data_IF_984370277226
#
_entry.id   IF_984370277226
#
_cell.length_a   1.000
_cell.length_b   1.000
_cell.length_c   1.000
_cell.angle_alpha   90.00
_cell.angle_beta   90.00
_cell.angle_gamma   90.00
#
_symmetry.space_group_name_H-M   'P 1'
#
loop_
_entity.id
_entity.type
_entity.pdbx_description
1 polymer ?
#
# COMPACT_ATOMS: atom_id res chain seq x y z
N UNK A 1 45.46 6.70 -3.68
CA UNK A 1 45.67 7.34 -5.10
C UNK A 1 46.83 8.44 -4.95
N UNK A 2 48.61 8.46 -5.01
CA UNK A 2 48.84 9.61 -5.08
C UNK A 2 48.87 10.06 -6.72
N UNK A 3 49.06 11.34 -6.63
CA UNK A 3 48.72 12.19 -7.35
C UNK A 3 50.54 12.12 -8.44
N UNK A 4 50.54 11.80 -9.63
CA UNK A 4 51.90 12.26 -10.28
C UNK A 4 51.54 13.22 -11.79
N UNK A 5 51.90 13.84 -11.85
CA UNK A 5 52.05 15.27 -12.99
C UNK A 5 52.20 14.70 -14.26
N UNK A 6 53.27 12.97 -14.14
CA UNK A 6 54.23 13.15 -15.24
C UNK A 6 53.29 11.71 -16.02
N UNK A 7 52.54 11.59 -15.24
CA UNK A 7 51.39 10.00 -16.27
C UNK A 7 50.27 10.57 -16.81
N UNK A 8 50.19 9.53 -17.91
CA UNK A 8 49.31 9.71 -18.98
C UNK A 8 47.89 9.08 -18.24
N UNK A 9 48.33 8.17 -17.20
CA UNK A 9 47.27 7.54 -16.59
C UNK A 9 46.25 8.21 -15.75
N UNK A 10 46.28 9.13 -15.35
CA UNK A 10 46.00 10.18 -14.39
C UNK A 10 45.13 11.26 -15.32
N UNK A 11 45.40 11.83 -16.61
CA UNK A 11 44.22 12.15 -17.63
C UNK A 11 43.63 11.30 -17.75
N UNK A 12 43.60 10.03 -18.15
CA UNK A 12 42.61 8.94 -18.09
C UNK A 12 41.34 8.64 -17.01
N UNK A 13 41.87 8.91 -15.40
CA UNK A 13 41.38 8.56 -14.07
C UNK A 13 40.57 9.93 -14.01
N UNK A 14 41.12 11.09 -14.02
CA UNK A 14 40.70 12.53 -13.71
C UNK A 14 39.60 12.88 -15.34
N UNK A 15 39.64 12.23 -16.24
CA UNK A 15 38.77 12.46 -17.98
C UNK A 15 37.37 11.14 -16.93
N UNK A 16 37.68 10.23 -16.97
CA UNK A 16 36.69 9.24 -16.66
C UNK A 16 36.21 9.66 -15.24
N UNK A 17 36.60 10.10 -14.16
CA UNK A 17 35.64 10.96 -12.99
C UNK A 17 35.03 12.13 -13.41
N UNK A 18 35.32 12.86 -14.34
CA UNK A 18 34.76 14.32 -14.78
C UNK A 18 33.58 13.34 -15.91
N UNK A 19 34.13 12.54 -16.75
CA UNK A 19 32.77 11.59 -17.42
C UNK A 19 31.88 11.08 -16.26
N UNK A 20 31.91 10.17 -15.36
CA UNK A 20 31.35 10.02 -14.34
C UNK A 20 30.05 10.71 -13.91
N UNK A 21 31.05 11.82 -13.31
CA UNK A 21 30.20 12.87 -12.86
C UNK A 21 28.85 13.78 -13.07
N UNK A 22 29.85 13.84 -14.52
CA UNK A 22 28.23 14.85 -15.77
C UNK A 22 27.32 13.27 -15.84
N UNK A 23 27.69 12.68 -15.76
CA UNK A 23 27.23 11.13 -16.13
C UNK A 23 25.84 11.29 -15.22
N UNK A 24 26.01 11.80 -14.16
CA UNK A 24 25.46 11.68 -12.69
C UNK A 24 24.56 13.21 -12.43
N UNK A 25 25.43 14.07 -12.82
CA UNK A 25 24.74 15.28 -13.49
C UNK A 25 22.98 15.00 -14.14
N UNK A 26 23.82 14.94 -15.20
CA UNK A 26 22.57 14.72 -16.04
C UNK A 26 21.70 13.89 -15.77
N UNK A 27 21.94 12.63 -14.84
CA UNK A 27 20.66 12.05 -14.54
C UNK A 27 20.47 12.17 -13.39
N UNK A 28 21.07 13.34 -12.60
CA UNK A 28 20.01 14.05 -11.80
C UNK A 28 19.20 15.20 -12.29
N UNK A 29 19.47 15.86 -13.41
CA UNK A 29 18.61 16.85 -14.19
C UNK A 29 17.51 15.97 -14.64
N UNK A 30 18.14 15.02 -15.13
CA UNK A 30 16.65 13.95 -16.07
C UNK A 30 15.80 13.84 -14.72
N UNK A 31 15.67 13.94 -13.71
CA UNK A 31 15.16 13.42 -12.19
C UNK A 31 14.42 14.88 -11.87
N UNK A 32 15.23 15.89 -12.77
CA UNK A 32 14.05 17.50 -12.07
C UNK A 32 12.92 17.01 -13.11
N UNK A 33 12.34 16.64 -13.88
CA UNK A 33 10.80 16.48 -14.22
C UNK A 33 10.16 15.21 -13.18
N UNK A 34 10.69 15.24 -11.99
CA UNK A 34 9.26 15.00 -10.99
C UNK A 34 8.23 15.59 -10.83
N UNK A 35 7.44 14.44 -11.25
CA UNK A 35 5.99 14.75 -11.42
C UNK A 35 5.53 15.09 -10.16
N UNK A 36 5.78 15.85 -9.03
CA UNK A 36 5.01 15.88 -7.25
C UNK A 36 3.63 15.52 -8.03
N UNK A 37 3.33 14.44 -6.91
CA UNK A 37 1.84 14.37 -6.80
C UNK A 37 1.30 15.00 -5.05
N UNK A 38 -0.01 14.59 -4.81
CA UNK A 38 -0.29 14.80 -3.58
C UNK A 38 -0.55 13.78 -2.97
N UNK A 39 -1.33 12.75 -3.81
CA UNK A 39 -1.83 11.79 -3.30
C UNK A 39 -0.84 10.52 -4.36
N UNK A 40 -0.23 9.49 -3.86
CA UNK A 40 -0.88 8.28 -4.90
C UNK A 40 -1.52 7.35 -4.48
N UNK A 41 -2.19 6.06 -5.06
CA UNK A 41 -2.82 5.13 -4.96
C UNK A 41 -2.69 4.10 -5.47
N UNK A 42 -2.26 2.96 -4.57
CA UNK A 42 -1.76 1.58 -5.04
C UNK A 42 -2.90 0.74 -4.76
N UNK A 43 -2.77 -0.68 -6.01
CA UNK A 43 -3.57 -1.95 -5.72
C UNK A 43 -2.96 -3.05 -5.85
N UNK A 44 -3.37 -4.26 -6.35
CA UNK A 44 -2.36 -5.73 -6.45
C UNK A 44 -2.76 -5.78 -7.53
N UNK A 45 -4.41 -6.36 -7.78
CA UNK A 45 -5.17 -7.37 -8.45
C UNK A 45 -5.98 -6.36 -9.41
N UNK A 46 -6.01 -6.53 -10.42
CA UNK A 46 -6.96 -6.32 -11.42
C UNK A 46 -8.50 -5.73 -11.03
N UNK A 47 -9.57 -6.13 -10.12
CA UNK A 47 -10.61 -6.07 -9.54
C UNK A 47 -10.65 -4.95 -8.63
N UNK A 48 -9.27 -4.36 -8.02
CA UNK A 48 -9.24 -3.21 -7.57
C UNK A 48 -8.83 -2.70 -8.37
N UNK A 49 -7.89 -2.47 -9.47
CA UNK A 49 -7.51 -1.49 -10.12
C UNK A 49 -9.27 -1.18 -11.17
N UNK A 50 -10.04 -2.09 -11.60
CA UNK A 50 -11.39 -2.07 -11.87
C UNK A 50 -12.35 -0.71 -10.83
N UNK A 51 -12.02 -1.20 -9.97
CA UNK A 51 -12.98 -0.63 -8.76
C UNK A 51 -12.19 0.65 -8.19
N UNK A 52 -10.49 0.81 -8.60
CA UNK A 52 -9.88 2.24 -8.19
C UNK A 52 -10.48 3.27 -9.34
N UNK A 53 -10.65 2.28 -10.66
CA UNK A 53 -10.51 3.06 -12.37
C UNK A 53 -12.67 3.77 -11.90
N UNK A 54 -13.24 3.25 -11.50
CA UNK A 54 -14.68 3.21 -11.07
C UNK A 54 -14.88 3.94 -10.26
N UNK A 55 -13.98 3.90 -9.16
CA UNK A 55 -14.36 5.32 -8.04
C UNK A 55 -14.40 6.65 -8.45
N UNK A 56 -13.01 6.85 -9.55
CA UNK A 56 -11.84 7.88 -10.22
C UNK A 56 -13.13 8.20 -11.38
N UNK A 57 -13.96 7.50 -12.10
CA UNK A 57 -14.28 7.69 -12.96
C UNK A 57 -14.84 8.88 -14.04
N UNK A 58 -15.11 9.91 -13.05
CA UNK A 58 -15.67 11.39 -13.29
C UNK A 58 -13.99 12.47 -14.10
N UNK A 59 -13.08 12.07 -13.57
CA UNK A 59 -11.45 12.39 -13.29
C UNK A 59 -10.47 11.94 -14.80
N UNK A 60 -9.99 12.68 -15.61
CA UNK A 60 -9.39 12.37 -16.58
C UNK A 60 -8.04 12.06 -16.65
N UNK A 61 -7.43 11.06 -16.30
CA UNK A 61 -6.35 10.04 -15.81
C UNK A 61 -5.51 9.89 -17.18
N UNK A 62 -4.45 10.94 -17.24
CA UNK A 62 -3.66 10.35 -18.26
C UNK A 62 -2.59 9.67 -17.92
N UNK A 63 -1.88 8.23 -18.65
CA UNK A 63 -0.98 7.52 -18.59
C UNK A 63 0.37 8.15 -18.68
N UNK A 64 1.37 7.77 -17.71
CA UNK A 64 2.45 8.38 -17.74
C UNK A 64 3.60 7.10 -17.74
N UNK A 65 4.82 7.15 -18.16
CA UNK A 65 5.73 6.20 -18.10
C UNK A 65 7.24 6.81 -17.86
N UNK A 66 7.68 5.82 -17.60
CA UNK A 66 9.45 6.15 -17.12
C UNK A 66 10.23 5.12 -17.87
N UNK A 67 11.11 5.63 -18.55
CA UNK A 67 12.11 4.61 -19.16
C UNK A 67 13.15 3.79 -18.40
N UNK A 68 12.97 3.70 -17.36
CA UNK A 68 13.54 3.37 -15.55
C UNK A 68 12.72 2.48 -15.22
N UNK A 69 11.49 2.18 -15.65
CA UNK A 69 10.52 1.86 -14.64
C UNK A 69 9.35 0.89 -16.05
N UNK A 70 9.03 -0.20 -15.82
CA UNK A 70 7.89 -0.97 -16.83
C UNK A 70 6.82 -0.63 -16.56
N UNK A 71 6.37 0.37 -15.21
CA UNK A 71 5.06 0.67 -14.42
C UNK A 71 4.53 0.93 -15.05
N UNK A 72 3.02 1.05 -15.51
CA UNK A 72 2.09 2.15 -15.68
C UNK A 72 1.40 2.85 -14.77
N UNK A 73 1.48 4.39 -14.72
CA UNK A 73 0.84 5.71 -13.91
C UNK A 73 0.15 6.01 -14.50
N UNK A 74 -1.01 6.43 -14.09
CA UNK A 74 -2.00 7.14 -14.03
C UNK A 74 -2.19 8.55 -13.24
N UNK A 75 -1.91 9.46 -13.81
CA UNK A 75 -1.70 10.69 -12.99
C UNK A 75 -3.08 11.76 -13.82
N UNK A 76 -3.61 12.15 -12.63
CA UNK A 76 -5.18 13.78 -12.83
C UNK A 76 -4.08 14.67 -12.05
N UNK A 77 -5.12 15.65 -12.25
CA UNK A 77 -5.14 17.00 -11.75
C UNK A 77 -6.86 16.97 -11.09
N UNK A 78 -6.94 17.14 -9.88
CA UNK A 78 -8.29 17.15 -9.34
C UNK A 78 -8.29 18.20 -8.56
N UNK A 79 -9.34 17.98 -8.54
CA UNK A 79 -10.23 19.55 -7.07
C UNK A 79 -10.16 18.79 -5.76
N UNK A 80 -10.13 19.15 -4.77
CA UNK A 80 -10.11 18.76 -3.46
C UNK A 80 -10.13 19.33 -2.55
N UNK A 81 -10.98 19.49 -1.43
CA UNK A 81 -11.02 20.86 -0.56
C UNK A 81 -10.78 22.10 -1.12
N UNK A 82 -11.25 22.32 -2.53
CA UNK A 82 -11.12 23.82 -3.11
C UNK A 82 -9.89 24.12 -3.61
N UNK A 83 -9.24 23.48 -3.34
CA UNK A 83 -7.61 23.08 -3.98
C UNK A 83 -7.61 22.31 -5.12
N UNK A 84 -6.37 22.50 -6.13
CA UNK A 84 -5.95 22.07 -7.48
C UNK A 84 -4.98 20.72 -6.63
N UNK A 85 -5.20 19.24 -6.42
CA UNK A 85 -3.99 18.00 -6.47
C UNK A 85 -3.95 17.37 -7.55
N UNK A 86 -2.27 16.64 -7.63
CA UNK A 86 -2.53 15.70 -8.36
C UNK A 86 -2.55 14.54 -7.73
N UNK A 87 -3.30 13.31 -8.10
CA UNK A 87 -3.53 12.56 -7.80
C UNK A 87 -2.41 10.84 -8.98
N UNK A 88 -1.95 10.20 -8.30
CA UNK A 88 -1.34 9.02 -9.02
C UNK A 88 -1.63 7.54 -8.74
N UNK A 89 -2.12 6.97 -9.92
CA UNK A 89 -2.40 5.69 -9.39
C UNK A 89 -1.65 4.73 -10.03
N UNK A 90 -1.05 2.88 -9.50
CA UNK A 90 -0.54 2.17 -10.35
C UNK A 90 -1.00 0.81 -9.55
N UNK A 91 -1.00 -0.09 -10.61
CA UNK A 91 -1.34 -1.40 -10.11
C UNK A 91 -0.04 -1.98 -9.48
N UNK A 92 0.30 -2.66 -8.92
CA UNK A 92 1.91 -3.80 -8.78
C UNK A 92 1.70 -5.17 -9.67
N UNK A 93 2.50 -5.50 -10.02
CA UNK A 93 3.27 -6.43 -10.88
C UNK A 93 2.06 -7.66 -10.28
N UNK A 94 2.43 -8.31 -9.08
CA UNK A 94 2.04 -9.32 -8.84
C UNK A 94 2.11 -9.31 -7.16
N UNK A 95 1.03 -10.11 -6.65
CA UNK A 95 0.83 -10.02 -5.53
C UNK A 95 2.00 -10.11 -4.30
N UNK A 96 1.93 -9.89 -3.23
CA UNK A 96 2.96 -10.10 -2.20
C UNK A 96 4.05 -8.71 -1.76
N UNK A 97 4.53 -8.58 -0.80
CA UNK A 97 5.26 -6.99 -0.12
C UNK A 97 6.58 -7.06 -0.69
N UNK A 98 7.34 -8.20 -1.56
CA UNK A 98 8.08 -7.92 -2.54
C UNK A 98 7.52 -6.64 -3.91
N UNK A 99 6.60 -6.63 -4.78
CA UNK A 99 6.34 -6.79 -5.62
C UNK A 99 5.56 -4.87 -4.46
N UNK A 100 4.70 -5.04 -4.15
CA UNK A 100 4.18 -3.81 -3.05
C UNK A 100 5.16 -2.80 -3.02
N UNK A 101 6.50 -3.28 -2.15
CA UNK A 101 7.56 -2.08 -1.56
C UNK A 101 8.08 -1.62 -3.06
N UNK A 102 8.21 -2.86 -4.25
CA UNK A 102 8.88 -1.69 -5.39
C UNK A 102 8.35 -0.90 -6.02
N UNK A 103 6.81 -1.45 -6.00
CA UNK A 103 5.85 -0.31 -6.70
C UNK A 103 5.90 1.16 -5.90
N UNK A 104 5.70 1.20 -4.51
CA UNK A 104 6.01 2.12 -3.62
C UNK A 104 6.86 2.69 -3.54
N UNK A 105 8.46 2.19 -3.50
CA UNK A 105 9.30 2.74 -3.85
C UNK A 105 9.41 3.61 -5.32
N UNK A 106 8.99 2.73 -6.37
CA UNK A 106 8.94 4.04 -7.95
C UNK A 106 8.12 4.68 -7.15
N UNK A 107 6.80 4.81 -6.69
CA UNK A 107 6.08 5.93 -6.85
C UNK A 107 6.39 7.02 -5.90
N UNK A 108 7.26 6.97 -5.12
CA UNK A 108 8.12 7.29 -3.88
C UNK A 108 9.16 8.66 -5.04
N UNK A 109 9.78 7.77 -5.63
CA UNK A 109 10.95 8.34 -6.22
C UNK A 109 10.51 9.14 -7.50
N UNK A 110 9.93 8.74 -7.92
CA UNK A 110 8.69 9.52 -9.45
C UNK A 110 7.80 10.86 -9.15
N UNK A 111 7.28 10.79 -8.15
CA UNK A 111 6.17 11.30 -7.72
C UNK A 111 6.02 11.95 -6.63
N UNK A 112 6.96 11.75 -5.47
CA UNK A 112 7.13 12.36 -3.94
C UNK A 112 5.89 12.56 -3.32
N UNK A 113 4.67 12.00 -3.35
CA UNK A 113 3.19 12.17 -2.67
C UNK A 113 3.78 11.99 -1.00
N UNK A 114 2.55 13.28 -0.63
CA UNK A 114 2.69 13.25 0.41
C UNK A 114 1.55 12.14 1.53
N UNK A 115 0.72 11.51 0.48
CA UNK A 115 0.29 10.34 1.34
C UNK A 115 0.33 8.99 0.29
N UNK A 116 1.14 7.96 0.87
CA UNK A 116 0.48 6.64 -0.45
C UNK A 116 -0.82 5.55 0.56
N UNK A 117 -1.80 5.43 -0.47
CA UNK A 117 -2.27 4.77 -0.17
C UNK A 117 -2.52 3.20 -0.86
N UNK A 118 -2.53 2.55 -0.35
CA UNK A 118 -3.13 1.25 -0.81
C UNK A 118 -4.46 0.66 0.17
N UNK A 119 -5.17 0.67 -1.30
CA UNK A 119 -6.00 -0.02 -1.67
C UNK A 119 -6.52 -1.65 -2.05
N UNK A 120 -7.93 -2.41 -1.72
CA UNK A 120 -7.79 -3.22 -2.23
C UNK A 120 -8.66 -4.69 -0.72
N UNK A 121 -8.56 -5.84 -0.54
CA UNK A 121 -9.42 -6.59 0.05
C UNK A 121 -8.28 -7.13 0.23
N UNK A 122 -8.92 -8.21 2.14
CA UNK A 122 -8.22 -8.35 3.19
C UNK A 122 -9.43 -9.98 3.62
N UNK A 123 -8.09 -10.87 4.25
CA UNK A 123 -9.24 -11.77 5.16
C UNK A 123 -9.27 -10.82 5.92
N UNK A 124 -10.67 -10.93 6.35
CA UNK A 124 -11.19 -10.30 8.12
C UNK A 124 -10.19 -11.55 9.57
N UNK A 125 -10.29 -10.71 10.03
CA UNK A 125 -9.72 -11.87 11.53
C UNK A 125 -10.88 -11.59 12.22
N UNK A 126 -11.26 -12.85 13.21
CA UNK A 126 -12.07 -12.33 14.37
C UNK A 126 -13.50 -12.16 14.30
N UNK A 127 -14.22 -11.95 15.58
CA UNK A 127 -15.68 -11.71 14.95
C UNK A 127 -16.08 -10.62 14.90
N UNK A 128 -17.66 -10.14 14.56
CA UNK A 128 -18.43 -8.60 14.83
C UNK A 128 -18.31 -8.03 13.97
N UNK A 129 -17.39 -8.86 12.44
CA UNK A 129 -16.80 -8.05 11.02
C UNK A 129 -17.59 -8.95 10.21
N UNK A 130 -17.96 -7.81 8.62
CA UNK A 130 -18.77 -8.23 7.72
C UNK A 130 -18.16 -8.55 6.92
N UNK A 131 -18.45 -9.20 5.33
CA UNK A 131 -17.80 -8.93 4.21
C UNK A 131 -18.14 -7.35 3.45
N UNK A 132 -16.91 -6.98 3.29
CA UNK A 132 -17.39 -5.42 2.81
C UNK A 132 -16.63 -4.57 3.52
N UNK A 133 -16.80 -4.66 5.08
CA UNK A 133 -16.34 -4.00 6.21
C UNK A 133 -14.55 -3.69 5.78
N UNK A 134 -14.05 -2.28 5.91
CA UNK A 134 -13.68 -1.84 5.62
C UNK A 134 -11.97 -1.36 7.04
N UNK A 135 -11.16 -2.55 6.51
CA UNK A 135 -9.54 -2.41 7.59
C UNK A 135 -8.98 -1.27 7.35
N UNK A 136 -8.54 -0.16 8.55
CA UNK A 136 -8.07 0.73 7.84
C UNK A 136 -6.76 0.02 9.47
N UNK A 137 -5.67 0.15 8.44
CA UNK A 137 -4.53 -0.83 9.05
C UNK A 137 -3.77 0.42 10.14
N UNK A 138 -4.17 0.06 11.75
CA UNK A 138 -3.43 1.02 12.45
C UNK A 138 -2.15 0.78 12.56
N UNK A 139 -1.25 -0.29 12.41
CA UNK A 139 -0.37 -1.29 12.19
C UNK A 139 -0.19 -2.32 11.11
N UNK A 140 0.83 -2.09 10.50
CA UNK A 140 0.84 -3.45 9.98
C UNK A 140 2.42 -4.63 10.37
N UNK A 141 2.44 -5.39 10.43
CA UNK A 141 3.24 -6.34 10.80
C UNK A 141 3.58 -7.71 10.17
N UNK A 142 4.62 -8.21 9.70
CA UNK A 142 5.07 -9.50 8.97
C UNK A 142 5.02 -10.97 9.53
N UNK A 143 3.78 -11.31 9.84
CA UNK A 143 3.85 -12.70 10.37
C UNK A 143 4.81 -13.72 10.11
N UNK A 144 5.39 -13.28 9.10
CA UNK A 144 6.71 -14.87 8.31
C UNK A 144 7.67 -14.82 9.08
N UNK A 145 8.05 -13.74 8.75
CA UNK A 145 9.11 -12.77 9.90
C UNK A 145 9.33 -13.76 11.13
N UNK A 146 10.62 -14.38 11.49
CA UNK A 146 10.96 -15.27 12.54
C UNK A 146 11.61 -16.40 11.92
N UNK A 147 12.32 -17.27 12.83
CA UNK A 147 13.02 -18.33 12.99
C UNK A 147 12.54 -19.90 12.77
N UNK A 148 13.15 -20.94 12.53
CA UNK A 148 12.56 -22.58 12.82
C UNK A 148 13.60 -22.78 13.65
N UNK A 149 13.38 -23.40 14.99
CA UNK A 149 13.91 -23.77 15.95
C UNK A 149 13.72 -25.66 15.92
N UNK A 150 14.46 -26.73 16.67
CA UNK A 150 14.23 -27.74 16.61
C UNK A 150 13.20 -27.58 18.14
N UNK A 151 11.93 -28.45 17.86
CA UNK A 151 11.29 -28.57 19.02
C UNK A 151 11.77 -30.13 19.74
N UNK A 152 11.04 -30.10 21.48
CA UNK A 152 11.75 -31.38 22.13
C UNK A 152 11.92 -32.75 21.58
N UNK A 153 10.56 -33.06 20.79
CA UNK A 153 10.73 -33.92 19.86
C UNK A 153 11.29 -34.11 18.30
N UNK A 154 12.34 -33.38 18.38
CA UNK A 154 12.38 -33.21 16.72
C UNK A 154 11.46 -32.31 15.46
N UNK A 155 10.76 -31.90 15.89
CA UNK A 155 9.96 -31.11 15.01
C UNK A 155 10.25 -29.62 14.46
N UNK A 156 9.97 -29.42 13.52
CA UNK A 156 10.39 -28.08 12.88
C UNK A 156 9.24 -27.22 13.90
N UNK A 157 9.89 -25.77 14.83
CA UNK A 157 8.66 -25.30 15.33
C UNK A 157 9.12 -23.79 14.83
N UNK A 158 8.05 -23.27 14.21
CA UNK A 158 8.39 -21.54 13.94
C UNK A 158 8.22 -20.64 14.98
N UNK A 159 9.35 -20.20 15.81
CA UNK A 159 9.60 -18.98 16.46
C UNK A 159 9.25 -17.43 15.68
N UNK A 160 8.35 -16.90 15.25
CA UNK A 160 8.13 -15.60 15.15
C UNK A 160 9.04 -14.34 15.41
N UNK A 161 9.33 -13.62 15.07
CA UNK A 161 10.01 -12.20 15.56
C UNK A 161 8.92 -10.83 14.99
N UNK A 162 8.46 -10.94 14.91
CA UNK A 162 7.31 -9.39 14.21
C UNK A 162 7.72 -8.17 14.64
N UNK A 163 7.97 -7.64 13.46
CA UNK A 163 8.12 -5.78 13.75
C UNK A 163 6.85 -5.51 12.81
N UNK A 164 6.35 -4.34 13.73
CA UNK A 164 5.31 -3.44 13.88
C UNK A 164 5.71 -2.33 13.40
N UNK A 165 5.34 -1.57 12.07
CA UNK A 165 5.34 -0.39 11.62
C UNK A 165 3.39 0.28 11.16
N UNK A 166 3.90 1.68 12.33
CA UNK A 166 2.52 2.27 12.96
C UNK A 166 2.16 3.17 12.22
N UNK A 167 0.92 3.43 11.65
CA UNK A 167 0.21 4.70 11.00
C UNK A 167 0.75 5.67 11.30
N UNK A 168 1.11 7.16 10.96
CA UNK A 168 0.57 8.36 11.78
C UNK A 168 -0.24 8.54 12.68
N UNK A 169 0.34 8.98 13.83
CA UNK A 169 -0.85 9.23 14.55
C UNK A 169 -1.98 10.40 14.83
N UNK A 170 -1.04 11.03 13.85
CA UNK A 170 -2.30 12.37 13.36
C UNK A 170 -3.66 11.85 12.01
N UNK A 171 -3.02 10.58 11.26
CA UNK A 171 -3.64 10.54 10.41
C UNK A 171 -4.55 9.25 11.11
N UNK A 172 -3.80 8.15 11.81
CA UNK A 172 -5.19 7.48 12.99
C UNK A 172 -6.04 8.29 13.74
N UNK A 173 -6.03 9.71 13.94
CA UNK A 173 -7.19 10.18 14.50
C UNK A 173 -8.23 11.02 13.67
N UNK A 174 -7.25 10.88 12.42
CA UNK A 174 -8.36 11.37 11.24
C UNK A 174 -9.63 10.56 11.09
N UNK A 175 -8.80 8.98 11.27
CA UNK A 175 -9.56 7.96 10.67
C UNK A 175 -10.33 7.37 11.33
N UNK A 176 -10.13 7.68 12.59
CA UNK A 176 -11.43 7.43 14.09
C UNK A 176 -12.31 8.11 14.25
N UNK A 177 -13.05 9.20 13.01
CA UNK A 177 -13.51 10.29 13.30
C UNK A 177 -14.72 9.14 12.96
N UNK A 178 -15.90 9.88 12.89
CA UNK A 178 -17.57 8.90 12.39
C UNK A 178 -17.88 9.42 11.14
N UNK A 179 -17.77 8.00 10.23
CA UNK A 179 -18.11 8.28 8.97
C UNK A 179 -19.15 7.58 8.53
N UNK A 180 -20.42 7.25 9.68
CA UNK A 180 -21.40 6.52 9.39
C UNK A 180 -22.26 6.95 8.02
N UNK A 181 -22.46 7.73 7.79
CA UNK A 181 -23.10 8.89 6.73
C UNK A 181 -22.26 8.68 5.49
N UNK A 182 -21.18 8.44 5.66
CA UNK A 182 -20.46 8.22 4.41
C UNK A 182 -19.83 6.92 4.00
N UNK A 183 -20.36 6.28 5.18
CA UNK A 183 -20.52 4.51 5.03
C UNK A 183 -21.68 4.01 3.96
N UNK A 184 -22.72 4.64 4.79
CA UNK A 184 -24.19 4.35 4.18
C UNK A 184 -24.06 4.58 2.95
N UNK A 185 -23.47 6.05 2.11
CA UNK A 185 -24.19 6.07 1.07
C UNK A 185 -23.01 5.17 0.45
N UNK A 186 -21.77 4.82 0.47
CA UNK A 186 -20.96 4.04 -0.25
C UNK A 186 -21.66 2.65 -0.59
N UNK A 187 -22.47 2.39 0.50
CA UNK A 187 -23.10 1.11 0.50
C UNK A 187 -24.15 1.01 -0.22
N UNK A 188 -24.72 1.98 -0.26
CA UNK A 188 -25.80 2.41 -1.14
C UNK A 188 -25.76 2.60 -3.03
N UNK A 189 -24.70 3.13 -2.70
CA UNK A 189 -24.64 3.51 -4.21
C UNK A 189 -23.81 2.07 -5.05
N UNK A 190 -23.43 0.80 -4.25
CA UNK A 190 -22.87 -0.26 -4.67
C UNK A 190 -24.17 -0.54 -5.85
N UNK A 191 -23.56 -1.27 -7.04
CA UNK A 191 -24.63 -1.87 -8.42
C UNK A 191 -24.05 -3.11 -8.42
N UNK A 192 -24.48 -4.38 -7.59
CA UNK A 192 -24.35 -5.45 -7.31
C UNK A 192 -25.19 -6.28 -6.83
N UNK A 193 -25.09 -7.56 -5.76
CA UNK A 193 -25.31 -7.87 -5.37
C UNK A 193 -26.27 -7.45 -4.13
N UNK A 194 -27.38 -7.68 -3.63
CA UNK A 194 -27.81 -7.20 -2.32
C UNK A 194 -27.35 -7.25 -1.06
N UNK A 195 -26.86 -6.03 -0.22
CA UNK A 195 -26.04 -6.16 0.72
C UNK A 195 -26.91 -5.74 1.84
N UNK A 196 -26.93 -6.45 3.39
CA UNK A 196 -28.09 -6.76 4.07
C UNK A 196 -27.51 -6.31 4.94
N UNK A 197 -26.11 -6.22 5.56
CA UNK A 197 -25.40 -5.48 6.86
C UNK A 197 -25.53 -4.69 6.45
N UNK A 198 -24.26 -3.08 7.57
CA UNK A 198 -23.98 -2.58 7.60
C UNK A 198 -22.56 -2.04 7.19
N UNK A 199 -22.01 -1.40 6.38
CA UNK A 199 -21.02 -1.66 6.21
C UNK A 199 -19.94 -0.64 7.23
N UNK A 200 -18.98 -0.64 7.59
CA UNK A 200 -18.17 0.00 9.05
C UNK A 200 -16.71 -0.26 8.45
N UNK A 201 -15.95 1.00 9.54
CA UNK A 201 -14.52 0.96 9.65
C UNK A 201 -14.18 -0.19 10.63
N UNK A 202 -13.34 -1.29 10.31
CA UNK A 202 -12.51 -1.68 11.20
C UNK A 202 -10.81 -1.28 10.98
N UNK A 203 -10.88 -0.70 12.55
CA UNK A 203 -9.25 -0.04 12.76
C UNK A 203 -8.46 -0.76 14.15
N UNK A 204 -7.31 -1.24 12.72
CA UNK A 204 -6.56 -2.17 14.26
C UNK A 204 -5.43 -2.90 13.20
N UNK A 205 -4.32 -3.47 14.30
CA UNK A 205 -3.17 -4.56 13.08
C UNK A 205 -4.17 -5.24 12.45
N UNK A 206 -3.27 -5.07 10.82
CA UNK A 206 -3.45 -5.58 9.83
C UNK A 206 -1.98 -6.69 10.24
N UNK A 207 -2.00 -8.25 9.75
CA UNK A 207 -0.93 -9.69 9.55
C UNK A 207 -0.32 -9.19 8.10
N UNK A 208 0.68 -9.42 7.78
CA UNK A 208 0.69 -9.48 6.29
C UNK A 208 1.91 -10.59 6.34
N UNK A 209 1.69 -11.17 5.16
CA UNK A 209 2.49 -12.45 5.02
C UNK A 209 2.81 -12.91 3.64
N UNK A 210 3.50 -13.56 2.76
CA UNK A 210 3.65 -14.12 1.74
C UNK A 210 2.62 -15.21 1.13
N UNK A 211 1.61 -15.62 1.45
CA UNK A 211 0.74 -16.21 1.42
C UNK A 211 -0.48 -16.26 1.50
N UNK A 212 -1.86 -16.60 0.99
CA UNK A 212 -2.82 -16.43 1.33
C UNK A 212 -3.22 -17.67 2.06
N UNK A 213 -3.94 -17.41 3.47
CA UNK A 213 -4.26 -18.05 4.21
C UNK A 213 -5.59 -18.55 3.90
N UNK A 214 -6.20 -19.86 4.08
CA UNK A 214 -7.19 -20.86 3.97
C UNK A 214 -7.58 -21.44 4.72
N UNK A 215 -6.95 -21.54 6.09
CA UNK A 215 -7.13 -22.47 7.35
C UNK A 215 -6.87 -21.67 8.63
N UNK A 216 -8.30 -21.96 9.45
CA UNK A 216 -8.64 -20.98 10.52
C UNK A 216 -7.62 -21.46 11.74
N UNK A 217 -6.68 -22.85 11.90
CA UNK A 217 -5.92 -23.38 12.81
C UNK A 217 -4.28 -22.26 12.50
N UNK A 218 -4.32 -21.89 11.21
CA UNK A 218 -3.11 -20.97 10.72
C UNK A 218 -3.34 -19.58 11.19
N UNK A 219 -4.05 -18.63 11.25
CA UNK A 219 -4.55 -17.96 11.98
C UNK A 219 -4.39 -17.91 13.30
N UNK A 220 -4.48 -18.87 14.00
CA UNK A 220 -5.08 -18.98 15.56
C UNK A 220 -3.68 -19.22 15.98
N UNK A 221 -2.43 -20.21 15.11
CA UNK A 221 -1.37 -20.51 15.78
C UNK A 221 -0.54 -19.34 15.15
N UNK A 222 -0.56 -18.49 13.89
CA UNK A 222 0.59 -17.78 13.43
C UNK A 222 0.33 -16.36 13.96
N UNK A 223 -0.85 -15.74 13.85
CA UNK A 223 -1.62 -14.58 14.04
C UNK A 223 -2.14 -14.07 15.47
N UNK A 224 -3.28 -14.86 15.68
CA UNK A 224 -3.73 -14.60 17.07
C UNK A 224 -2.56 -14.98 18.36
N UNK A 225 -1.85 -16.20 18.06
CA UNK A 225 -0.67 -16.08 19.13
C UNK A 225 0.03 -14.73 19.80
N UNK A 226 0.11 -14.26 18.79
CA UNK A 226 1.27 -12.75 18.44
C UNK A 226 0.94 -11.46 18.61
N UNK A 227 -0.62 -11.18 17.71
CA UNK A 227 -1.15 -9.97 18.00
C UNK A 227 -2.69 -10.27 18.06
N UNK A 228 -3.22 -10.66 19.47
CA UNK A 228 -4.59 -11.02 19.89
C UNK A 228 -5.65 -10.02 18.98
N UNK A 229 -5.16 -8.80 18.72
CA UNK A 229 -5.83 -7.33 18.27
C UNK A 229 -5.85 -7.60 16.67
N UNK A 230 -4.93 -8.11 16.09
CA UNK A 230 -5.40 -8.36 14.55
C UNK A 230 -7.06 -8.47 13.85
N UNK A 231 -6.88 -7.35 12.73
CA UNK A 231 -8.42 -7.33 12.45
C UNK A 231 -8.68 -7.83 11.36
N UNK A 232 -7.47 -8.23 10.39
CA UNK A 232 -7.10 -8.73 8.94
C UNK A 232 -5.81 -9.03 8.63
N UNK A 233 -6.06 -9.99 7.75
CA UNK A 233 -4.71 -10.52 6.65
C UNK A 233 -4.29 -9.99 5.45
N UNK A 234 -3.30 -9.75 5.09
CA UNK A 234 -3.00 -9.00 3.72
C UNK A 234 -2.24 -9.99 2.83
N UNK A 235 -1.18 -9.25 2.15
CA UNK A 235 0.05 -9.80 1.13
C UNK A 235 0.82 -8.97 0.77
N UNK A 236 0.18 -7.57 1.05
CA UNK A 236 0.75 -6.08 0.52
C UNK A 236 1.43 -4.81 1.41
N UNK A 237 0.59 -4.86 2.77
CA UNK A 237 0.48 -4.19 3.30
C UNK A 237 1.79 -3.37 4.68
N UNK A 238 2.51 -4.49 4.78
CA UNK A 238 3.57 -4.23 5.44
C UNK A 238 5.23 -4.38 4.23
N UNK A 239 4.96 -4.26 2.99
CA UNK A 239 5.63 -3.64 1.78
C UNK A 239 5.70 -2.45 1.57
N UNK A 240 4.58 -1.68 1.73
CA UNK A 240 3.75 -0.56 1.56
C UNK A 240 4.65 0.26 2.36
N UNK A 241 4.33 0.05 3.84
CA UNK A 241 4.37 0.92 4.85
C UNK A 241 6.07 0.49 5.26
N UNK A 242 6.87 -0.11 5.15
CA UNK A 242 8.10 -0.76 4.78
C UNK A 242 8.49 0.21 4.23
N UNK A 243 8.86 0.13 2.39
CA UNK A 243 8.70 1.23 1.80
C UNK A 243 8.78 3.23 2.01
N UNK A 244 7.63 3.09 2.48
CA UNK A 244 7.30 4.36 3.00
C UNK A 244 8.00 5.17 4.30
N UNK A 245 8.09 4.39 5.11
CA UNK A 245 8.99 4.77 6.61
C UNK A 245 10.82 4.13 6.08
N UNK A 246 10.94 3.60 5.60
CA UNK A 246 12.60 3.60 5.24
C UNK A 246 13.55 3.18 3.90
N UNK A 247 12.22 3.84 3.24
CA UNK A 247 13.00 4.37 2.05
C UNK A 247 13.86 5.46 1.27
N UNK A 248 13.78 6.20 0.62
CA UNK A 248 14.56 7.38 0.07
C UNK A 248 13.53 8.91 0.58
N UNK A 249 12.56 8.75 1.12
CA UNK A 249 11.85 9.61 1.25
C UNK A 249 10.55 9.28 2.74
N UNK A 250 10.88 9.58 3.87
CA UNK A 250 10.13 8.93 5.01
C UNK A 250 9.58 10.09 5.51
N UNK A 251 8.94 11.22 5.12
CA UNK A 251 8.24 11.94 4.98
C UNK A 251 6.18 11.94 4.65
N UNK A 252 6.90 10.28 3.55
CA UNK A 252 5.46 9.84 2.65
C UNK A 252 4.69 9.60 3.86
N UNK A 253 3.17 9.35 4.23
CA UNK A 253 2.27 9.03 4.97
C UNK A 253 1.42 7.83 4.08
N UNK A 254 2.31 6.03 4.64
CA UNK A 254 1.32 5.47 4.32
C UNK A 254 -0.05 4.97 4.91
N UNK A 255 -1.11 5.00 3.92
CA UNK A 255 -2.23 4.25 4.85
C UNK A 255 -2.78 3.10 3.79
N UNK A 256 -3.28 2.05 4.77
CA UNK A 256 -4.01 1.15 4.03
C UNK A 256 -5.51 0.45 4.70
N UNK A 257 -6.10 0.35 3.32
CA UNK A 257 -7.50 0.47 3.24
C UNK A 257 -7.89 -0.23 2.65
N UNK A 258 -8.36 -2.08 3.63
CA UNK A 258 -8.51 -3.15 2.30
C UNK A 258 -9.84 -3.58 3.39
N UNK A 259 -11.21 -3.89 2.05
CA UNK A 259 -12.25 -4.39 2.55
C UNK A 259 -11.94 -5.83 2.73
N UNK A 260 -12.74 -6.75 3.62
CA UNK A 260 -12.94 -7.94 4.09
C UNK A 260 -13.55 -8.99 2.95
N UNK A 261 -12.97 -9.39 1.87
CA UNK A 261 -13.74 -10.06 0.90
C UNK A 261 -13.61 -11.70 1.93
N UNK A 262 -13.16 -12.22 2.77
CA UNK A 262 -13.49 -13.62 3.40
C UNK A 262 -12.98 -13.66 4.84
N UNK A 263 -13.02 -14.57 5.51
CA UNK A 263 -12.59 -14.85 7.09
C UNK A 263 -11.46 -15.40 7.11
N UNK A 264 -10.17 -15.85 5.74
CA UNK A 264 -9.46 -16.82 5.74
C UNK A 264 -9.43 -18.11 6.35
N UNK A 265 -10.45 -18.81 6.25
CA UNK A 265 -10.99 -19.99 6.59
C UNK A 265 -11.13 -20.71 5.50
N UNK A 266 -11.43 -22.45 6.01
CA UNK A 266 -12.37 -23.31 5.21
C UNK A 266 -13.80 -22.81 3.86
N UNK A 267 -14.47 -21.83 3.98
CA UNK A 267 -15.56 -21.19 3.25
C UNK A 267 -14.85 -20.35 2.64
N UNK A 268 -13.47 -19.78 1.96
CA UNK A 268 -13.09 -18.98 1.58
C UNK A 268 -13.86 -18.95 -0.27
N UNK A 269 -14.40 -18.10 -0.52
CA UNK A 269 -15.06 -17.83 -1.39
C UNK A 269 -14.82 -16.54 -2.59
N UNK A 270 -14.93 -16.31 -3.68
CA UNK A 270 -14.45 -15.19 -4.55
C UNK A 270 -15.83 -14.06 -4.61
N UNK A 271 -16.88 -14.24 -4.25
CA UNK A 271 -18.46 -13.34 -4.29
C UNK A 271 -18.21 -12.22 -3.61
N UNK A 272 -17.57 -12.05 -2.70
CA UNK A 272 -17.56 -10.77 -2.46
C UNK A 272 -16.47 -9.74 -2.05
N UNK A 273 -15.14 -10.28 -4.04
CA UNK A 273 -14.86 -9.38 -3.71
C UNK A 273 -14.60 -8.54 -4.60
N UNK A 274 -15.65 -8.09 -5.70
CA UNK A 274 -16.23 -6.56 -6.14
C UNK A 274 -16.75 -6.10 -5.35
N UNK A 275 -17.34 -6.02 -3.89
CA UNK A 275 -18.19 -5.23 -3.27
C UNK A 275 -16.71 -4.81 -1.83
N UNK A 276 -15.58 -5.63 -1.88
CA UNK A 276 -14.42 -5.45 -0.93
C UNK A 276 -14.10 -4.22 -1.71
N UNK A 277 -13.50 -4.18 -2.79
CA UNK A 277 -12.64 -3.54 -4.05
C UNK A 277 -13.28 -2.30 -4.30
N UNK A 278 -14.39 -2.25 -4.11
CA UNK A 278 -15.48 -1.42 -4.36
C UNK A 278 -15.19 -0.42 -2.83
N UNK A 279 -15.86 -0.70 -1.99
CA UNK A 279 -16.18 -0.67 -0.43
C UNK A 279 -14.47 0.14 -0.23
N UNK A 280 -13.10 -0.65 -0.54
CA UNK A 280 -12.10 0.12 -0.03
C UNK A 280 -11.64 1.24 -1.19
N UNK A 281 -12.00 1.53 -2.54
CA UNK A 281 -11.64 2.52 -3.13
C UNK A 281 -12.80 3.87 -3.17
N UNK A 282 -14.14 3.52 -3.23
CA UNK A 282 -15.13 4.58 -2.71
C UNK A 282 -14.73 5.49 -1.49
N UNK A 283 -13.99 4.75 -0.23
CA UNK A 283 -14.00 5.11 0.75
C UNK A 283 -12.70 5.44 0.48
N UNK A 284 -11.42 5.46 -0.04
CA UNK A 284 -10.04 6.06 -0.25
C UNK A 284 -10.12 7.68 -1.19
N UNK A 285 -11.16 6.93 -2.36
CA UNK A 285 -11.79 8.61 -2.98
C UNK A 285 -12.02 9.51 -2.38
N UNK A 286 -13.47 9.11 -1.08
CA UNK A 286 -13.80 10.01 0.14
C UNK A 286 -12.79 11.15 0.56
N UNK A 287 -11.56 9.90 1.13
CA UNK A 287 -10.58 10.49 1.77
C UNK A 287 -9.80 11.35 1.46
N UNK A 288 -9.52 10.99 0.28
CA UNK A 288 -8.89 12.03 -0.96
C UNK A 288 -9.81 13.29 -1.21
N UNK A 289 -10.79 13.50 -1.61
CA UNK A 289 -11.49 14.50 -2.08
C UNK A 289 -11.88 15.20 -1.05
N UNK A 290 -12.04 15.22 0.56
CA UNK A 290 -13.01 15.62 1.79
C UNK A 290 -12.06 15.80 2.92
N UNK A 291 -10.98 14.76 2.97
CA UNK A 291 -10.35 14.68 4.25
C UNK A 291 -8.90 15.33 4.97
N UNK A 292 -8.29 14.49 3.62
CA UNK A 292 -6.77 14.77 3.79
C UNK A 292 -6.60 16.63 3.26
N UNK A 293 -5.38 16.76 3.96
CA UNK A 293 -5.08 18.45 3.88
C UNK A 293 -3.82 18.18 3.07
N UNK A 294 -3.85 19.03 2.22
CA UNK A 294 -3.10 19.52 0.96
C UNK A 294 -2.22 20.89 1.30
N UNK A 295 -1.32 21.08 1.06
CA UNK A 295 -0.21 22.48 1.21
C UNK A 295 -0.93 23.40 0.18
#
# INVERSE_FOLDING_TARGET
LKYDEQSVEWENVIKNKIRYALKYEKSIERFSDVKKSDVAIICAVNNEMEALKYAFKEHDFQRVNFDSDTTDYYLANIVANGKNIKVVYAQQREMGMAAASTLSLNIIHHFHPKYLIMVGIAAGIGSGKNLGDIIVATEVWNYSNGKYITGENGEAIFSPDPKHILLDSGMESILRRDYAQQLFGIKREFKGQTISHDLNLVLGPLACGAAVVGNSKIVDDMIMQHSRKTVGLDMESYGVFYAANYGIDNSVIPICLKSISDFADEKKGDDFQKYASYTSCEFAKYLVLNILEYD
#
